data_IF_827603474263
#
_entry.id   IF_827603474263
#
_cell.length_a   1.000
_cell.length_b   1.000
_cell.length_c   1.000
_cell.angle_alpha   90.00
_cell.angle_beta   90.00
_cell.angle_gamma   90.00
#
_symmetry.space_group_name_H-M   'P 1'
#
loop_
_entity.id
_entity.type
_entity.pdbx_description
1 polymer ?
#
# COMPACT_ATOMS: atom_id res chain seq x y z
N UNK A 1 -20.88 8.94 5.98
CA UNK A 1 -19.74 9.90 5.57
C UNK A 1 -19.30 8.51 5.06
N UNK A 2 -19.04 8.04 3.80
CA UNK A 2 -18.20 6.75 3.15
C UNK A 2 -16.54 7.16 3.77
N UNK A 3 -15.46 6.16 4.43
CA UNK A 3 -14.18 6.42 4.83
C UNK A 3 -13.74 6.44 3.14
N UNK A 4 -12.71 7.32 2.49
CA UNK A 4 -12.03 7.40 1.32
C UNK A 4 -11.00 6.30 1.33
N UNK A 5 -10.82 5.81 2.17
CA UNK A 5 -10.38 4.47 1.71
C UNK A 5 -11.33 3.18 1.36
N UNK A 6 -12.10 3.23 1.71
CA UNK A 6 -12.96 2.12 1.65
C UNK A 6 -13.65 2.39 0.23
N UNK A 7 -13.48 3.71 -0.43
CA UNK A 7 -13.50 4.02 -1.89
C UNK A 7 -12.22 3.49 -2.89
N UNK A 8 -11.48 3.76 -2.18
CA UNK A 8 -10.18 3.12 -2.70
C UNK A 8 -10.12 1.34 -2.98
N UNK A 9 -10.82 1.02 -1.52
CA UNK A 9 -10.65 -0.85 -1.46
C UNK A 9 -11.63 -1.03 -2.36
N UNK A 10 -12.81 -0.44 -2.43
CA UNK A 10 -13.88 -1.11 -3.46
C UNK A 10 -13.93 -1.08 -4.65
N UNK A 11 -12.70 0.51 -5.30
CA UNK A 11 -12.72 0.30 -6.98
C UNK A 11 -11.15 -0.11 -7.09
N UNK A 12 -10.36 -0.54 -6.19
CA UNK A 12 -9.14 -1.70 -6.21
C UNK A 12 -8.54 -0.32 -6.82
N UNK A 13 -8.26 0.45 -6.70
CA UNK A 13 -7.00 1.14 -7.17
C UNK A 13 -6.25 0.97 -6.81
N UNK A 14 -5.25 1.67 -7.89
CA UNK A 14 -3.65 1.54 -7.55
C UNK A 14 -3.14 2.64 -6.51
N UNK A 15 -2.70 2.67 -5.25
CA UNK A 15 -2.08 3.37 -4.71
C UNK A 15 -0.70 3.38 -3.90
N UNK A 16 -0.36 4.43 -4.18
CA UNK A 16 1.16 4.94 -3.31
C UNK A 16 1.00 5.14 -2.23
N UNK A 17 1.44 4.53 -0.84
CA UNK A 17 0.98 5.02 0.40
C UNK A 17 2.69 5.69 0.69
N UNK A 18 2.50 6.59 1.21
CA UNK A 18 3.94 7.30 2.36
C UNK A 18 3.77 7.11 3.72
N UNK A 19 4.39 6.33 3.79
CA UNK A 19 4.58 6.38 5.52
C UNK A 19 6.22 6.88 6.13
N UNK A 20 5.50 7.55 7.18
CA UNK A 20 6.78 7.91 8.23
C UNK A 20 7.00 6.99 9.23
N UNK A 21 8.39 6.88 9.39
CA UNK A 21 9.20 5.51 9.73
C UNK A 21 9.61 5.82 11.32
N UNK A 22 9.12 7.15 11.79
CA UNK A 22 9.85 7.95 13.19
C UNK A 22 11.10 7.62 13.39
N UNK A 23 12.19 6.98 12.39
CA UNK A 23 13.24 7.41 12.40
C UNK A 23 14.19 8.50 12.21
N UNK A 24 14.98 9.14 13.02
CA UNK A 24 15.13 10.39 13.49
C UNK A 24 15.65 10.84 11.93
N UNK A 25 16.47 10.01 11.18
CA UNK A 25 17.03 10.58 9.71
C UNK A 25 16.61 9.23 9.08
N UNK A 26 15.76 8.43 8.61
CA UNK A 26 15.19 7.96 7.76
C UNK A 26 14.47 8.37 6.76
N UNK A 27 14.61 8.10 5.64
CA UNK A 27 14.06 8.12 4.27
C UNK A 27 12.02 7.70 4.72
N UNK A 28 11.49 8.65 4.49
CA UNK A 28 9.86 8.12 4.36
C UNK A 28 10.10 6.93 3.37
N UNK A 29 9.11 6.01 3.96
CA UNK A 29 9.00 4.58 3.35
C UNK A 29 7.76 4.54 2.35
N UNK A 30 7.93 4.30 1.17
CA UNK A 30 6.59 4.15 0.51
C UNK A 30 6.27 2.46 -0.04
N UNK A 31 4.93 2.71 -0.07
CA UNK A 31 4.20 1.52 -0.53
C UNK A 31 3.27 1.26 -1.30
N UNK A 32 3.68 0.95 -2.83
CA UNK A 32 2.42 0.17 -4.28
C UNK A 32 1.84 -0.26 -3.77
N UNK A 33 0.75 -0.51 -3.90
CA UNK A 33 0.08 -1.91 -4.23
C UNK A 33 -1.55 -1.21 -4.26
N UNK A 34 -2.52 -2.34 -3.68
CA UNK A 34 -3.67 -2.01 -4.12
C UNK A 34 -4.48 -2.18 -2.29
N UNK A 35 -5.56 -1.59 -1.74
CA UNK A 35 -6.09 -1.36 -0.50
C UNK A 35 -6.94 -2.65 -0.65
N UNK A 36 -6.58 -3.73 0.19
CA UNK A 36 -7.52 -4.79 -0.05
C UNK A 36 -8.23 -4.78 1.20
N UNK A 37 -8.01 -4.45 2.48
CA UNK A 37 -8.97 -3.96 3.60
C UNK A 37 -8.37 -2.79 4.27
N UNK A 38 -9.55 -2.24 5.28
CA UNK A 38 -9.62 -0.88 6.01
C UNK A 38 -9.90 -1.33 7.29
N UNK A 39 -9.32 -1.95 8.23
CA UNK A 39 -9.46 -1.60 9.37
C UNK A 39 -9.81 -0.41 10.06
N UNK A 40 -10.18 -0.89 11.38
CA UNK A 40 -10.20 0.83 12.58
C UNK A 40 -9.11 1.87 12.53
N UNK A 41 -7.78 1.48 12.34
CA UNK A 41 -6.98 2.23 12.58
C UNK A 41 -5.69 1.76 11.68
N UNK A 42 -5.82 0.89 10.63
CA UNK A 42 -4.70 0.69 9.53
C UNK A 42 -5.64 0.42 8.52
N UNK A 43 -4.53 -0.49 7.58
CA UNK A 43 -5.38 -0.01 5.66
C UNK A 43 -4.21 -1.68 5.61
N UNK A 44 -4.97 -2.53 5.13
CA UNK A 44 -4.07 -3.63 4.02
C UNK A 44 -3.83 -3.24 2.81
N UNK A 45 -2.48 -3.48 2.33
CA UNK A 45 -2.25 -2.92 1.05
C UNK A 45 -1.58 -4.13 0.37
N UNK A 46 -2.10 -4.63 -0.82
CA UNK A 46 -1.36 -5.77 -1.47
C UNK A 46 -0.37 -5.17 -2.64
N UNK A 47 0.73 -5.74 -2.24
CA UNK A 47 2.08 -4.92 -3.43
C UNK A 47 2.39 -6.11 -3.64
N UNK A 48 2.94 -6.22 -5.53
CA UNK A 48 3.01 -6.81 -6.44
C UNK A 48 4.60 -7.43 -5.86
N UNK A 49 4.86 -8.48 -5.29
CA UNK A 49 6.45 -8.61 -4.98
C UNK A 49 6.71 -9.12 -6.78
N UNK A 50 7.75 -7.77 -7.21
CA UNK A 50 8.39 -7.79 -8.62
C UNK A 50 9.34 -9.00 -8.19
N UNK A 51 9.04 -10.24 -8.52
CA UNK A 51 10.17 -11.55 -9.18
C UNK A 51 11.05 -10.69 -10.14
N UNK A 52 12.17 -10.96 -9.80
CA UNK A 52 13.61 -11.20 -10.69
C UNK A 52 13.29 -11.97 -11.69
N UNK A 53 13.30 -11.62 -12.56
CA UNK A 53 13.13 -11.79 -14.27
C UNK A 53 13.66 -13.59 -14.21
N UNK A 54 14.15 -14.26 -13.54
CA UNK A 54 14.27 -15.98 -13.11
C UNK A 54 13.61 -16.44 -12.42
N UNK A 55 12.25 -16.10 -12.04
CA UNK A 55 11.33 -16.69 -10.83
C UNK A 55 10.08 -16.97 -11.83
N UNK A 56 10.15 -18.39 -12.73
CA UNK A 56 8.89 -18.73 -13.26
C UNK A 56 8.21 -19.13 -12.08
N UNK A 57 7.14 -18.95 -12.38
CA UNK A 57 5.88 -19.19 -11.20
C UNK A 57 5.73 -18.76 -9.78
N UNK A 58 4.84 -17.78 -9.27
CA UNK A 58 4.03 -17.63 -8.16
C UNK A 58 3.42 -15.96 -8.39
N UNK A 59 2.44 -15.57 -8.39
CA UNK A 59 1.64 -14.66 -8.50
C UNK A 59 1.51 -14.21 -6.60
N UNK A 60 3.04 -14.18 -6.65
CA UNK A 60 2.96 -13.59 -4.98
C UNK A 60 2.93 -11.86 -4.71
N UNK A 61 1.55 -11.52 -4.26
CA UNK A 61 1.46 -10.20 -3.37
C UNK A 61 1.77 -10.65 -2.45
N UNK A 62 2.68 -9.62 -1.67
CA UNK A 62 3.50 -9.57 -0.40
C UNK A 62 2.18 -8.53 0.20
N UNK A 63 1.24 -9.03 1.48
CA UNK A 63 0.47 -8.34 2.27
C UNK A 63 1.23 -7.07 3.35
N UNK A 64 0.71 -6.14 3.35
CA UNK A 64 1.27 -5.57 4.27
C UNK A 64 0.71 -4.28 4.79
N UNK A 65 0.48 -4.46 6.12
CA UNK A 65 -0.42 -3.62 7.32
C UNK A 65 0.55 -2.56 7.71
N UNK A 66 -0.38 -1.37 7.00
CA UNK A 66 0.14 -0.14 7.52
C UNK A 66 -0.68 0.89 8.42
N UNK A 67 -0.33 1.22 9.13
CA UNK A 67 -0.99 2.09 10.23
C UNK A 67 -1.29 3.70 9.78
N UNK A 68 -3.07 3.65 9.96
CA UNK A 68 -3.29 5.13 9.68
C UNK A 68 -2.28 5.95 10.22
N UNK A 69 -2.56 6.22 11.43
CA UNK A 69 -1.35 6.78 12.36
C UNK A 69 -0.25 7.07 11.37
N UNK A 70 0.32 6.68 10.88
CA UNK A 70 1.29 6.56 10.06
C UNK A 70 1.81 6.99 8.83
N UNK A 71 0.51 6.88 8.01
CA UNK A 71 0.27 7.37 6.44
C UNK A 71 0.46 9.15 6.60
N UNK A 72 1.62 9.57 6.00
CA UNK A 72 1.41 10.34 5.38
C UNK A 72 0.82 11.08 4.17
N UNK A 73 0.74 10.35 3.00
CA UNK A 73 0.32 10.91 2.13
C UNK A 73 -0.32 9.09 0.91
N UNK A 74 -1.30 9.37 0.80
CA UNK A 74 -1.92 8.46 -0.29
C UNK A 74 -1.93 9.35 -1.86
N UNK A 75 -1.60 8.67 -2.27
CA UNK A 75 -1.37 9.45 -4.33
C UNK A 75 -1.59 7.59 -5.35
N UNK A 76 -2.82 8.42 -6.20
CA UNK A 76 -2.88 7.28 -7.05
C UNK A 76 -2.02 7.50 -8.24
N UNK A 77 -1.54 6.20 -8.87
CA UNK A 77 -0.67 5.86 -10.07
C UNK A 77 -1.13 4.81 -10.73
N UNK A 78 -0.77 5.08 -11.57
CA UNK A 78 -1.12 3.64 -13.18
C UNK A 78 -0.07 3.22 -13.08
N UNK A 79 -0.20 1.59 -12.74
CA UNK A 79 1.05 0.92 -13.65
C UNK A 79 1.43 1.05 -14.89
N UNK A 80 2.43 1.71 -14.96
CA UNK A 80 3.13 1.84 -16.24
C UNK A 80 3.66 0.38 -17.03
#
# INVERSE_FOLDING_TARGET
MMNKFQDLMEAAVPVKVVVDTNASDAPLKTIKGVIKHVGRNYIEVDRPTSQDEKSQYKTQTARVIVPMSKIVEVVYYRFE
#
